data_IF_479734952173
#
_entry.id   IF_479734952173
#
_cell.length_a   1.000
_cell.length_b   1.000
_cell.length_c   1.000
_cell.angle_alpha   90.00
_cell.angle_beta   90.00
_cell.angle_gamma   90.00
#
_symmetry.space_group_name_H-M   'P 1'
#
loop_
_entity.id
_entity.type
_entity.pdbx_description
1 polymer ?
#
# COMPACT_ATOMS: atom_id res chain seq x y z
N UNK A 1 -30.35 4.46 -5.57
CA UNK A 1 -29.59 4.81 -4.50
C UNK A 1 -30.14 6.05 -4.13
N UNK A 2 -30.20 6.46 -2.76
CA UNK A 2 -30.48 7.60 -2.41
C UNK A 2 -28.94 8.33 -2.08
N UNK A 3 -28.72 9.28 -2.66
CA UNK A 3 -27.31 10.27 -2.58
C UNK A 3 -26.71 10.57 -0.94
N UNK A 4 -25.72 9.89 -0.59
CA UNK A 4 -25.46 10.44 0.62
C UNK A 4 -24.84 11.60 0.85
N UNK A 5 -25.22 12.43 0.56
CA UNK A 5 -24.85 13.87 0.93
C UNK A 5 -24.70 14.50 2.02
N UNK A 6 -24.14 14.25 2.64
CA UNK A 6 -23.87 14.82 3.95
C UNK A 6 -23.20 14.25 5.50
N UNK A 7 -23.76 12.87 5.28
CA UNK A 7 -23.91 12.17 6.87
C UNK A 7 -22.37 11.86 7.26
N UNK A 8 -21.38 11.99 6.74
CA UNK A 8 -20.38 10.90 7.05
C UNK A 8 -19.02 11.60 7.45
N UNK A 9 -19.23 13.15 8.43
CA UNK A 9 -17.53 13.54 8.65
C UNK A 9 -17.51 13.87 9.85
N UNK A 10 -16.51 13.75 10.92
CA UNK A 10 -15.93 13.91 12.19
C UNK A 10 -16.81 13.59 13.58
N UNK A 11 -18.33 13.35 13.34
CA UNK A 11 -19.08 13.28 14.55
C UNK A 11 -18.75 11.62 14.75
N UNK A 12 -19.58 10.90 13.91
CA UNK A 12 -19.56 9.47 14.31
C UNK A 12 -18.25 8.66 14.86
N UNK A 13 -17.37 9.07 14.62
CA UNK A 13 -15.76 8.98 14.51
C UNK A 13 -15.67 9.35 16.14
N UNK A 14 -16.65 10.36 16.74
CA UNK A 14 -16.73 11.12 17.96
C UNK A 14 -17.47 10.07 18.90
N UNK A 15 -18.35 9.16 18.47
CA UNK A 15 -19.15 8.62 19.30
C UNK A 15 -20.25 8.78 19.59
N UNK A 16 -20.50 10.20 18.77
CA UNK A 16 -22.30 10.98 19.00
C UNK A 16 -23.57 9.45 18.45
N UNK A 17 -24.12 9.14 19.38
CA UNK A 17 -25.33 8.26 19.08
C UNK A 17 -26.06 8.71 17.88
N UNK A 18 -26.61 9.53 17.66
CA UNK A 18 -27.30 10.40 16.56
C UNK A 18 -26.53 9.84 15.26
N UNK A 19 -25.63 10.36 14.99
CA UNK A 19 -25.00 10.27 13.83
C UNK A 19 -24.51 8.87 13.44
N UNK A 20 -24.14 8.22 14.64
CA UNK A 20 -23.83 6.42 14.30
C UNK A 20 -25.57 6.20 13.69
N UNK A 21 -26.78 6.66 14.34
CA UNK A 21 -27.75 6.05 14.01
C UNK A 21 -28.29 6.08 12.52
N UNK A 22 -28.00 7.73 12.38
CA UNK A 22 -28.32 8.18 11.08
C UNK A 22 -27.65 7.42 9.97
N UNK A 23 -25.89 7.52 10.28
CA UNK A 23 -25.16 6.19 9.45
C UNK A 23 -25.97 4.39 9.20
N UNK A 24 -26.34 4.18 10.42
CA UNK A 24 -27.39 3.02 10.52
C UNK A 24 -28.38 2.77 9.52
N UNK A 25 -29.35 3.93 9.52
CA UNK A 25 -30.30 3.76 8.91
C UNK A 25 -30.66 3.70 7.71
N UNK A 26 -29.04 4.88 7.13
CA UNK A 26 -28.98 4.84 5.51
C UNK A 26 -28.33 3.75 5.02
N UNK A 27 -27.37 2.82 5.79
CA UNK A 27 -27.06 1.48 5.00
C UNK A 27 -27.94 0.42 5.18
N UNK A 28 -29.01 0.43 6.23
CA UNK A 28 -30.21 -0.19 6.11
C UNK A 28 -30.55 -0.08 5.05
N UNK A 29 -31.10 1.60 4.50
CA UNK A 29 -31.72 1.10 3.20
C UNK A 29 -31.19 1.08 2.16
N UNK A 30 -29.74 0.75 1.90
CA UNK A 30 -29.20 0.35 1.19
C UNK A 30 -29.08 -1.42 1.16
N UNK A 31 -29.17 -2.09 1.65
CA UNK A 31 -29.51 -3.46 1.93
C UNK A 31 -30.69 -3.74 2.24
N UNK A 32 -31.98 -2.72 2.49
CA UNK A 32 -33.89 -2.78 2.04
C UNK A 32 -34.11 -2.46 0.69
N UNK A 33 -32.67 -2.02 -0.20
CA UNK A 33 -33.19 -1.02 -1.58
C UNK A 33 -33.72 -2.07 -2.67
N UNK A 34 -33.65 -3.41 -2.36
CA UNK A 34 -34.40 -4.37 -3.62
C UNK A 34 -33.04 -4.54 -5.01
N UNK A 35 -33.35 -4.89 -6.41
CA UNK A 35 -32.58 -4.97 -7.10
C UNK A 35 -31.77 -3.48 -8.12
N UNK A 36 -30.35 -3.79 -7.83
CA UNK A 36 -30.28 -2.58 -8.13
C UNK A 36 -30.15 -2.24 -9.81
N UNK A 37 -30.78 -1.46 -10.33
CA UNK A 37 -31.05 -1.05 -11.83
C UNK A 37 -30.76 0.14 -12.50
N UNK A 38 -29.45 0.41 -11.41
CA UNK A 38 -28.69 1.59 -12.42
C UNK A 38 -27.52 1.34 -13.24
N UNK A 39 -26.95 2.28 -13.97
CA UNK A 39 -25.68 2.67 -14.92
C UNK A 39 -24.57 2.15 -13.62
N UNK A 40 -23.33 1.17 -14.46
CA UNK A 40 -22.10 1.06 -13.44
C UNK A 40 -21.88 2.27 -12.66
N UNK A 41 -21.44 3.41 -13.31
CA UNK A 41 -20.60 4.90 -13.00
C UNK A 41 -21.48 5.03 -12.08
N UNK A 42 -22.69 4.94 -11.52
CA UNK A 42 -23.44 5.91 -10.21
C UNK A 42 -23.60 4.79 -8.93
N UNK A 43 -23.25 3.58 -9.45
CA UNK A 43 -22.84 2.49 -8.07
C UNK A 43 -21.42 2.69 -7.77
N UNK A 44 -20.39 2.84 -9.06
CA UNK A 44 -19.38 3.56 -8.40
C UNK A 44 -19.07 4.69 -7.50
N UNK A 45 -19.68 5.44 -7.95
CA UNK A 45 -19.41 6.97 -7.39
C UNK A 45 -20.27 6.74 -6.00
N UNK A 46 -21.40 5.93 -5.54
CA UNK A 46 -21.84 6.07 -4.25
C UNK A 46 -21.20 5.33 -3.43
N UNK A 47 -21.43 3.59 -3.60
CA UNK A 47 -21.07 2.54 -2.48
C UNK A 47 -19.76 2.77 -1.85
N UNK A 48 -18.81 3.17 -2.60
CA UNK A 48 -17.28 3.69 -1.50
C UNK A 48 -17.78 4.38 -0.39
N UNK A 49 -19.09 5.21 -0.07
CA UNK A 49 -18.89 6.46 0.60
C UNK A 49 -19.88 5.17 1.61
N UNK A 50 -21.05 4.42 1.60
CA UNK A 50 -21.92 3.53 2.53
C UNK A 50 -20.61 2.56 3.16
N UNK A 51 -19.66 1.90 2.38
CA UNK A 51 -18.83 0.80 3.30
C UNK A 51 -17.98 1.49 3.94
N UNK A 52 -17.49 3.08 3.42
CA UNK A 52 -16.37 3.79 4.55
C UNK A 52 -17.19 3.78 5.50
N UNK A 53 -18.63 4.85 5.61
CA UNK A 53 -19.51 5.00 7.04
C UNK A 53 -19.69 3.86 7.66
N UNK A 54 -19.70 2.84 7.14
CA UNK A 54 -20.03 1.27 8.34
C UNK A 54 -18.55 1.13 8.80
N UNK A 55 -17.59 1.21 8.49
CA UNK A 55 -15.99 1.25 8.80
C UNK A 55 -16.23 2.16 10.04
N UNK A 56 -16.43 3.37 9.71
CA UNK A 56 -16.41 4.31 10.34
C UNK A 56 -17.41 4.11 11.58
N UNK A 57 -18.47 3.73 11.87
CA UNK A 57 -18.99 3.74 12.52
C UNK A 57 -18.98 2.30 13.64
N UNK A 58 -18.34 1.52 13.43
CA UNK A 58 -18.01 0.21 13.78
C UNK A 58 -19.79 -0.66 13.53
N UNK A 59 -19.89 -1.01 12.44
CA UNK A 59 -21.76 -1.50 11.83
C UNK A 59 -21.84 -3.02 12.91
N UNK A 60 -20.46 -3.52 12.70
CA UNK A 60 -20.57 -4.64 13.44
C UNK A 60 -20.58 -4.82 14.53
N UNK A 61 -20.04 -3.99 15.54
CA UNK A 61 -20.50 -3.54 17.07
C UNK A 61 -21.63 -2.92 17.34
N UNK A 62 -21.77 -2.47 16.29
CA UNK A 62 -23.18 -1.52 16.93
C UNK A 62 -24.41 -2.01 16.10
N UNK A 63 -24.95 -2.82 15.01
CA UNK A 63 -25.49 -3.71 14.58
C UNK A 63 -24.92 -4.90 13.62
N UNK A 64 -24.93 -5.73 14.96
CA UNK A 64 -24.39 -7.08 14.17
C UNK A 64 -25.31 -7.43 12.82
N UNK A 65 -26.64 -7.55 12.79
CA UNK A 65 -27.48 -8.19 11.85
C UNK A 65 -27.87 -7.26 10.80
N UNK A 66 -27.49 -6.06 11.09
CA UNK A 66 -27.45 -5.05 9.66
C UNK A 66 -25.97 -5.25 9.01
N UNK A 67 -25.13 -5.34 10.18
CA UNK A 67 -23.33 -6.11 9.21
C UNK A 67 -23.50 -6.81 8.63
N UNK A 68 -23.96 -8.25 9.17
CA UNK A 68 -24.27 -9.83 8.29
C UNK A 68 -24.92 -9.26 7.21
N UNK A 69 -26.21 -8.36 6.90
CA UNK A 69 -26.56 -8.76 5.61
C UNK A 69 -26.39 -7.47 4.85
N UNK A 70 -25.41 -6.23 4.92
CA UNK A 70 -24.79 -5.46 4.57
C UNK A 70 -23.22 -5.66 3.89
N UNK A 71 -22.78 -6.94 4.43
CA UNK A 71 -21.87 -7.15 3.84
C UNK A 71 -22.14 -8.50 2.75
N UNK A 72 -23.01 -9.15 2.90
CA UNK A 72 -23.68 -9.70 1.87
C UNK A 72 -23.96 -9.20 0.41
N UNK A 73 -24.98 -8.19 1.34
CA UNK A 73 -25.79 -7.07 0.00
C UNK A 73 -24.43 -6.38 -1.23
N UNK A 74 -23.18 -5.66 -0.37
CA UNK A 74 -22.05 -5.36 -0.97
C UNK A 74 -21.07 -6.07 -1.56
N UNK A 75 -21.01 -7.37 -1.34
CA UNK A 75 -20.65 -8.59 -2.70
C UNK A 75 -21.11 -8.60 -3.04
N UNK A 76 -22.63 -8.99 -3.17
CA UNK A 76 -23.40 -9.22 -4.66
C UNK A 76 -23.31 -7.75 -5.41
N UNK A 77 -23.36 -6.88 -4.97
CA UNK A 77 -22.83 -5.02 -5.78
C UNK A 77 -21.81 -5.27 -6.73
N UNK A 78 -20.38 -6.15 -6.51
CA UNK A 78 -19.60 -6.28 -7.30
C UNK A 78 -19.92 -7.02 -8.52
N UNK A 79 -20.74 -7.76 -8.80
CA UNK A 79 -21.05 -8.59 -9.88
C UNK A 79 -22.87 -8.50 -10.08
N UNK A 80 -23.78 -7.17 -9.65
CA UNK A 80 -24.63 -7.26 -9.93
C UNK A 80 -25.10 -6.53 -11.44
N UNK A 81 -25.97 -7.19 -12.22
CA UNK A 81 -26.31 -6.31 -13.56
C UNK A 81 -26.62 -5.05 -13.48
N UNK A 82 -25.70 -3.88 -13.91
CA UNK A 82 -25.98 -2.68 -15.00
C UNK A 82 -26.81 -2.35 -15.99
N UNK A 83 -27.74 -1.30 -15.90
CA UNK A 83 -28.24 -1.20 -17.19
C UNK A 83 -28.13 -0.13 -18.34
N UNK A 84 -26.62 0.31 -17.86
CA UNK A 84 -25.66 1.17 -18.76
C UNK A 84 -24.45 1.67 -18.55
N UNK A 85 -23.39 1.25 -19.21
CA UNK A 85 -21.90 1.10 -19.50
C UNK A 85 -21.63 -0.64 -19.48
N UNK A 86 -20.38 -0.87 -18.58
CA UNK A 86 -20.00 -2.32 -18.63
C UNK A 86 -21.12 -2.80 -17.61
N UNK A 87 -20.71 -4.53 -17.65
CA UNK A 87 -21.82 -5.49 -17.03
C UNK A 87 -21.88 -5.11 -15.61
N UNK A 88 -21.24 -4.98 -14.86
CA UNK A 88 -21.32 -4.98 -13.23
C UNK A 88 -20.00 -3.80 -12.76
N UNK A 89 -19.81 -3.79 -11.37
CA UNK A 89 -18.76 -3.10 -11.00
C UNK A 89 -17.15 -3.30 -11.33
N UNK A 90 -16.81 -4.83 -11.12
CA UNK A 90 -15.98 -5.35 -11.59
C UNK A 90 -15.72 -4.79 -13.03
N UNK A 91 -16.03 -5.23 -13.89
CA UNK A 91 -15.81 -5.18 -15.12
C UNK A 91 -15.82 -3.93 -15.60
N UNK A 92 -16.80 -2.61 -15.11
CA UNK A 92 -15.84 -1.09 -14.78
C UNK A 92 -15.41 -1.24 -14.49
N UNK A 93 -14.53 -1.35 -13.41
CA UNK A 93 -13.19 -1.27 -12.86
C UNK A 93 -11.98 -1.93 -13.95
N UNK A 94 -11.91 -2.87 -14.86
CA UNK A 94 -10.82 -3.61 -15.13
C UNK A 94 -11.17 -3.13 -16.57
N UNK A 95 -12.59 -2.77 -17.01
CA UNK A 95 -12.14 -2.60 -19.14
C UNK A 95 -12.18 -0.73 -19.33
N UNK A 96 -12.54 -0.01 -17.95
CA UNK A 96 -12.40 1.34 -18.24
C UNK A 96 -11.65 2.11 -17.88
N UNK A 97 -10.80 2.81 -18.78
CA UNK A 97 -9.95 3.59 -18.67
C UNK A 97 -9.76 4.86 -17.86
N UNK A 98 -11.00 5.00 -17.52
CA UNK A 98 -11.21 6.30 -17.65
C UNK A 98 -11.94 6.95 -15.98
N UNK A 99 -12.69 7.81 -15.81
CA UNK A 99 -13.33 7.88 -14.34
C UNK A 99 -14.67 6.56 -14.51
N UNK A 100 -15.06 6.35 -14.60
CA UNK A 100 -16.02 5.42 -14.77
C UNK A 100 -15.18 4.02 -13.78
N UNK A 101 -14.23 3.83 -14.47
CA UNK A 101 -13.27 2.83 -14.22
C UNK A 101 -12.19 3.06 -12.90
N UNK A 102 -12.45 3.92 -12.95
CA UNK A 102 -11.73 4.66 -11.24
C UNK A 102 -12.39 4.82 -10.30
N UNK A 103 -13.43 5.36 -10.78
CA UNK A 103 -14.69 5.45 -9.13
C UNK A 103 -15.39 4.26 -8.88
N UNK A 104 -15.37 3.18 -10.15
CA UNK A 104 -15.40 1.61 -10.03
C UNK A 104 -14.29 0.98 -9.52
N UNK A 105 -13.65 1.52 -9.68
CA UNK A 105 -11.93 1.13 -8.77
C UNK A 105 -12.31 1.22 -7.35
N UNK A 106 -12.09 2.78 -6.81
CA UNK A 106 -12.86 3.01 -5.39
C UNK A 106 -13.60 2.08 -4.55
N UNK A 107 -14.96 2.00 -5.18
CA UNK A 107 -16.23 1.63 -4.58
C UNK A 107 -15.69 -0.32 -4.40
N UNK A 108 -14.89 -0.65 -5.49
CA UNK A 108 -14.60 -1.95 -5.59
C UNK A 108 -12.98 -2.41 -4.45
N UNK A 109 -12.28 -1.48 -4.24
CA UNK A 109 -11.37 -1.42 -3.42
C UNK A 109 -12.06 -1.40 -1.64
N UNK A 110 -12.82 -0.38 -1.74
CA UNK A 110 -13.48 0.10 -0.59
C UNK A 110 -14.61 -1.23 0.08
N UNK A 111 -15.30 -1.83 -0.98
CA UNK A 111 -15.60 -3.33 -0.29
C UNK A 111 -14.53 -4.45 -0.26
N UNK A 112 -13.89 -4.76 -1.01
CA UNK A 112 -12.52 -4.95 -0.59
C UNK A 112 -11.97 -5.30 0.84
N UNK A 113 -11.52 -4.09 1.31
CA UNK A 113 -11.08 -4.10 2.95
C UNK A 113 -12.35 -3.91 3.48
N UNK A 114 -13.69 -4.18 3.43
CA UNK A 114 -14.29 -3.61 4.73
C UNK A 114 -14.60 -5.85 4.59
N UNK A 115 -14.63 -6.25 3.88
CA UNK A 115 -14.36 -7.57 3.83
C UNK A 115 -13.71 -8.56 4.13
N UNK A 116 -12.15 -7.74 4.41
CA UNK A 116 -10.87 -8.42 4.11
C UNK A 116 -11.09 -9.25 3.10
N UNK A 117 -11.32 -9.17 2.33
CA UNK A 117 -10.62 -10.10 0.74
C UNK A 117 -9.68 -9.25 0.28
N UNK A 118 -8.62 -10.65 0.84
CA UNK A 118 -7.46 -10.41 0.16
C UNK A 118 -7.25 -10.23 -1.30
N UNK A 119 -7.86 -11.23 -2.03
CA UNK A 119 -7.61 -11.78 -2.91
C UNK A 119 -8.00 -10.49 -4.27
N UNK A 120 -9.36 -9.89 -3.84
CA UNK A 120 -9.64 -8.78 -4.58
C UNK A 120 -8.99 -7.63 -3.94
N UNK A 121 -8.68 -7.29 -3.13
CA UNK A 121 -7.75 -6.40 -2.98
C UNK A 121 -6.63 -6.25 -3.54
N UNK A 122 -5.94 -7.78 -3.94
CA UNK A 122 -4.51 -8.00 -4.80
C UNK A 122 -4.80 -7.47 -6.41
N UNK A 123 -6.49 -7.91 -6.23
CA UNK A 123 -6.53 -7.75 -8.01
C UNK A 123 -6.99 -6.54 -8.51
N UNK A 124 -7.39 -5.62 -7.20
CA UNK A 124 -7.92 -4.34 -7.61
C UNK A 124 -6.01 -3.66 -7.60
N UNK A 125 -5.02 -4.08 -6.98
CA UNK A 125 -3.92 -3.21 -6.82
C UNK A 125 -3.34 -3.32 -7.99
N UNK A 126 -3.46 -4.74 -8.74
CA UNK A 126 -3.24 -4.86 -10.24
C UNK A 126 -3.39 -4.12 -10.98
N UNK A 127 -4.78 -4.21 -11.50
CA UNK A 127 -5.71 -3.27 -12.12
C UNK A 127 -5.73 -1.53 -12.23
N UNK A 128 -5.59 -1.74 -11.06
CA UNK A 128 -4.85 0.12 -10.71
C UNK A 128 -3.47 0.20 -10.77
N UNK A 129 -2.71 -0.45 -10.95
CA UNK A 129 -0.91 -0.33 -11.25
C UNK A 129 -0.61 0.00 -12.39
N UNK A 130 -1.62 -0.86 -13.40
CA UNK A 130 -1.54 -0.59 -14.87
C UNK A 130 -2.41 0.42 -15.28
N UNK A 131 -3.21 0.77 -14.60
CA UNK A 131 -4.10 2.40 -14.52
C UNK A 131 -3.07 3.34 -14.60
N UNK A 132 -2.08 3.32 -13.95
CA UNK A 132 -1.03 4.47 -13.41
C UNK A 132 0.33 4.52 -14.38
N UNK A 133 0.17 3.26 -15.30
CA UNK A 133 0.96 2.82 -16.37
C UNK A 133 1.80 1.37 -16.81
N UNK A 134 1.56 0.70 -15.61
CA UNK A 134 2.39 -0.39 -15.40
C UNK A 134 1.61 -1.43 -16.31
N UNK A 135 1.88 -1.68 -17.12
CA UNK A 135 1.06 -2.66 -18.26
C UNK A 135 1.62 -4.27 -18.38
N UNK A 136 2.61 -4.39 -17.81
CA UNK A 136 2.63 -5.75 -17.47
C UNK A 136 1.74 -6.06 -16.12
N UNK A 137 1.55 -5.10 -15.57
CA UNK A 137 0.50 -5.48 -13.84
C UNK A 137 -0.99 -5.59 -14.65
N UNK A 138 -1.29 -5.10 -15.62
CA UNK A 138 -2.56 -4.89 -15.89
C UNK A 138 -2.44 -4.03 -16.96
N UNK A 139 -2.97 -4.83 -18.21
CA UNK A 139 -3.38 -4.03 -19.80
C UNK A 139 -4.68 -4.24 -20.89
N UNK A 140 -5.73 -4.64 -19.46
CA UNK A 140 -7.31 -5.37 -19.99
C UNK A 140 -8.08 -4.12 -20.35
N UNK A 141 -7.46 -3.08 -20.27
CA UNK A 141 -8.37 -1.46 -20.79
C UNK A 141 -9.06 -1.54 -22.24
N UNK A 142 -10.30 -0.89 -22.36
CA UNK A 142 -10.52 -0.43 -23.55
C UNK A 142 -10.62 0.88 -23.78
N UNK A 143 -9.69 1.39 -24.79
CA UNK A 143 -9.49 3.19 -24.96
C UNK A 143 -10.18 3.45 -26.14
N UNK A 144 -10.30 4.89 -25.81
CA UNK A 144 -11.09 5.45 -27.40
C UNK A 144 -10.04 6.32 -28.31
N UNK A 145 -9.71 7.16 -28.38
CA UNK A 145 -9.12 7.70 -29.30
C UNK A 145 -7.66 8.23 -28.31
N UNK A 146 -6.32 7.86 -29.21
CA UNK A 146 -5.25 7.51 -29.08
C UNK A 146 -3.81 9.29 -28.95
N UNK A 147 -4.53 10.02 -29.78
CA UNK A 147 -3.99 11.50 -30.05
C UNK A 147 -3.28 11.78 -28.09
N UNK A 148 -4.20 11.99 -27.32
CA UNK A 148 -3.27 12.32 -26.15
C UNK A 148 -2.23 11.03 -25.61
N UNK A 149 -2.00 9.78 -25.72
CA UNK A 149 -1.61 8.97 -25.51
C UNK A 149 0.48 9.39 -26.02
N UNK A 150 0.82 9.26 -25.25
CA UNK A 150 2.66 8.69 -25.10
C UNK A 150 2.83 8.16 -26.30
N UNK A 151 2.62 6.65 -26.48
CA UNK A 151 2.82 6.05 -26.99
C UNK A 151 1.21 5.23 -27.68
N UNK A 152 0.71 5.52 -28.81
CA UNK A 152 -0.60 5.26 -28.97
C UNK A 152 -0.52 3.25 -29.16
N UNK A 153 0.28 2.43 -29.19
CA UNK A 153 0.64 0.77 -29.63
C UNK A 153 0.47 0.72 -28.05
N UNK A 154 0.76 1.30 -27.15
CA UNK A 154 1.19 1.24 -25.63
C UNK A 154 0.11 1.87 -24.93
N UNK A 155 -1.19 2.24 -24.71
CA UNK A 155 -2.13 3.12 -24.46
C UNK A 155 -2.12 2.71 -22.61
N UNK A 156 -2.00 3.87 -21.74
CA UNK A 156 -2.15 3.86 -20.23
C UNK A 156 -3.36 5.28 -19.98
N UNK A 157 -3.50 4.93 -18.61
CA UNK A 157 -4.59 5.47 -17.85
C UNK A 157 -3.90 6.76 -17.54
N UNK A 158 -2.33 7.13 -17.00
CA UNK A 158 -1.65 8.27 -16.69
C UNK A 158 -0.32 8.00 -17.87
N UNK A 159 0.04 8.79 -18.77
CA UNK A 159 0.95 9.02 -19.50
C UNK A 159 2.09 9.24 -18.46
N UNK A 160 3.42 8.63 -19.13
CA UNK A 160 4.75 7.86 -18.45
C UNK A 160 5.68 9.26 -18.32
N UNK A 161 6.41 9.27 -16.82
CA UNK A 161 7.48 10.32 -16.86
C UNK A 161 8.19 9.99 -18.00
N UNK A 162 8.39 11.99 -18.09
CA UNK A 162 9.56 12.56 -19.02
C UNK A 162 8.44 12.17 -20.90
N UNK A 163 7.38 11.68 -21.01
CA UNK A 163 6.52 11.84 -21.90
C UNK A 163 6.71 13.19 -22.57
N UNK A 164 6.75 13.32 -23.77
CA UNK A 164 6.59 14.49 -24.74
C UNK A 164 5.72 14.40 -26.10
N UNK A 165 4.76 15.16 -26.58
CA UNK A 165 4.12 15.12 -27.76
C UNK A 165 4.20 16.43 -28.26
N UNK A 166 5.08 16.62 -29.47
CA UNK A 166 4.70 17.72 -30.40
C UNK A 166 5.52 19.03 -29.63
N UNK A 167 6.41 18.29 -28.92
CA UNK A 167 7.55 19.27 -27.94
C UNK A 167 6.59 19.91 -26.65
N UNK A 168 5.68 19.56 -26.35
CA UNK A 168 5.15 19.96 -25.63
C UNK A 168 5.20 18.60 -24.12
N UNK A 169 5.22 18.77 -22.94
CA UNK A 169 5.22 18.09 -21.85
C UNK A 169 3.81 17.03 -21.76
N UNK A 170 3.90 15.74 -22.20
CA UNK A 170 2.09 15.25 -21.64
C UNK A 170 2.54 14.24 -20.60
N UNK A 171 3.48 14.32 -19.90
CA UNK A 171 3.82 13.66 -18.51
C UNK A 171 2.76 13.67 -17.21
N UNK A 172 1.93 13.15 -17.21
CA UNK A 172 0.95 12.93 -15.89
C UNK A 172 0.02 13.22 -16.58
N UNK A 173 -0.58 13.54 -17.83
CA UNK A 173 -1.75 13.80 -18.56
C UNK A 173 -2.36 12.36 -18.30
N UNK A 174 -4.05 12.62 -18.25
CA UNK A 174 -4.72 11.42 -18.03
C UNK A 174 -5.65 11.72 -19.44
N UNK A 175 -5.02 10.72 -20.77
CA UNK A 175 -5.23 10.77 -21.84
C UNK A 175 -6.57 10.60 -22.56
N UNK A 176 -7.17 9.42 -21.63
CA UNK A 176 -9.03 9.13 -21.60
C UNK A 176 -9.92 9.69 -20.88
N UNK A 177 -9.47 11.15 -20.01
CA UNK A 177 -10.10 12.37 -19.89
C UNK A 177 -10.10 12.99 -20.80
N UNK A 178 -8.54 13.51 -21.36
CA UNK A 178 -8.40 14.73 -22.13
C UNK A 178 -8.92 14.79 -23.40
N UNK A 179 -8.84 13.58 -24.01
CA UNK A 179 -9.70 13.38 -25.34
C UNK A 179 -10.79 13.89 -25.37
N UNK A 180 -11.66 13.78 -24.51
CA UNK A 180 -13.18 14.46 -24.28
C UNK A 180 -13.63 15.86 -24.88
N UNK A 181 -12.06 16.66 -24.64
CA UNK A 181 -11.97 18.00 -25.21
C UNK A 181 -11.84 17.71 -26.69
N UNK A 182 -11.87 16.58 -27.61
CA UNK A 182 -11.24 16.32 -28.75
C UNK A 182 -9.62 16.04 -28.67
N UNK A 183 -9.03 15.69 -29.86
CA UNK A 183 -7.70 15.21 -30.14
C UNK A 183 -6.73 16.09 -29.56
N UNK A 184 -5.60 15.31 -29.45
CA UNK A 184 -4.29 16.48 -29.08
C UNK A 184 -4.48 17.47 -30.20
N UNK A 185 -4.53 18.72 -28.89
CA UNK A 185 -4.26 20.34 -29.18
C UNK A 185 -3.33 21.03 -27.85
N UNK A 186 -3.08 21.88 -28.16
CA UNK A 186 -2.04 22.91 -27.58
C UNK A 186 -2.43 23.99 -28.02
N UNK A 187 -2.70 25.10 -26.88
CA UNK A 187 -2.98 25.28 -25.14
C UNK A 187 -3.86 23.97 -24.99
N UNK A 188 -3.79 23.03 -23.93
CA UNK A 188 -4.40 21.93 -23.55
C UNK A 188 -5.72 22.24 -22.84
N UNK A 189 -6.99 21.91 -23.64
CA UNK A 189 -7.95 22.56 -23.21
C UNK A 189 -8.27 22.11 -21.51
N UNK A 190 -9.33 22.78 -20.63
CA UNK A 190 -9.72 22.35 -19.43
C UNK A 190 -10.61 21.26 -19.07
N UNK A 191 -10.75 19.91 -19.37
CA UNK A 191 -11.53 19.57 -19.33
C UNK A 191 -11.37 18.86 -17.87
N UNK A 192 -12.76 18.99 -16.97
CA UNK A 192 -13.00 18.69 -15.73
C UNK A 192 -13.31 17.44 -15.83
N UNK A 193 -13.29 16.48 -16.58
CA UNK A 193 -13.35 14.86 -16.09
C UNK A 193 -12.27 14.34 -15.92
N UNK A 194 -10.82 15.34 -15.91
CA UNK A 194 -9.48 14.89 -15.29
C UNK A 194 -9.53 14.86 -13.97
N UNK A 195 -10.57 15.64 -13.24
CA UNK A 195 -10.40 15.38 -12.08
C UNK A 195 -11.83 14.65 -11.66
N UNK A 196 -12.35 14.54 -12.34
CA UNK A 196 -13.27 13.11 -11.95
C UNK A 196 -12.79 11.77 -12.14
N UNK A 197 -11.46 11.46 -13.02
CA UNK A 197 -11.09 10.49 -12.99
C UNK A 197 -9.97 10.38 -11.91
N UNK A 198 -9.20 11.27 -11.21
CA UNK A 198 -8.24 11.12 -10.09
C UNK A 198 -9.16 10.89 -8.55
N UNK A 199 -10.46 11.76 -8.62
CA UNK A 199 -11.47 11.33 -7.73
C UNK A 199 -11.39 9.72 -7.23
N UNK A 200 -11.65 8.96 -8.06
CA UNK A 200 -11.67 7.30 -7.76
C UNK A 200 -10.67 7.08 -8.16
N UNK A 201 -9.44 7.35 -8.65
CA UNK A 201 -8.31 7.24 -8.40
C UNK A 201 -7.40 7.10 -6.88
N UNK A 202 -7.76 8.18 -6.32
CA UNK A 202 -7.11 9.10 -5.01
C UNK A 202 -8.41 8.21 -3.99
N UNK A 203 -9.36 7.73 -4.41
CA UNK A 203 -10.00 6.81 -2.69
C UNK A 203 -8.91 5.49 -3.11
N UNK A 204 -8.57 4.99 -4.05
CA UNK A 204 -8.26 3.99 -4.50
C UNK A 204 -6.92 4.09 -3.65
N UNK A 205 -6.36 4.50 -4.23
CA UNK A 205 -4.46 5.05 -3.54
C UNK A 205 -4.78 5.13 -1.84
N UNK A 206 -5.94 5.73 -1.45
CA UNK A 206 -5.52 5.95 0.17
C UNK A 206 -6.07 4.49 0.58
N UNK A 207 -6.66 3.84 0.06
CA UNK A 207 -7.00 2.39 0.66
C UNK A 207 -6.52 1.25 0.65
N UNK A 208 -5.42 1.79 -1.07
CA UNK A 208 -4.22 0.48 -0.78
C UNK A 208 -2.83 0.68 -0.02
N UNK A 209 -2.94 2.01 -0.23
CA UNK A 209 -2.11 2.58 0.97
C UNK A 209 -2.17 2.13 2.39
N UNK A 210 -3.48 2.24 3.07
CA UNK A 210 -3.53 1.32 4.42
C UNK A 210 -3.61 0.08 4.02
N UNK A 211 -3.60 -0.68 3.18
CA UNK A 211 -3.28 -2.02 3.22
C UNK A 211 -1.84 -2.41 2.59
N UNK A 212 -1.19 -1.37 2.86
CA UNK A 212 0.40 -1.93 2.69
C UNK A 212 1.13 -1.87 1.51
N UNK A 213 0.23 -1.18 0.74
CA UNK A 213 0.52 -1.20 -0.84
C UNK A 213 1.65 0.17 -0.94
N UNK A 214 2.53 0.38 -1.69
CA UNK A 214 3.45 1.84 -1.72
C UNK A 214 2.77 2.77 -3.05
N UNK A 215 1.27 2.30 -2.75
CA UNK A 215 0.99 3.06 -4.38
C UNK A 215 1.55 4.74 -4.33
N UNK A 216 1.60 5.77 -4.07
CA UNK A 216 2.17 6.91 -4.02
C UNK A 216 3.74 6.74 -5.03
N UNK A 217 4.06 6.09 -5.10
CA UNK A 217 5.33 6.01 -5.28
C UNK A 217 5.27 5.38 -6.83
N UNK A 218 4.09 4.64 -7.08
CA UNK A 218 4.08 3.85 -8.28
C UNK A 218 4.24 4.41 -9.73
N UNK A 219 4.74 4.36 -10.48
CA UNK A 219 4.80 4.66 -11.96
C UNK A 219 5.31 6.23 -11.87
N UNK A 220 6.88 6.12 -11.19
CA UNK A 220 7.25 7.40 -10.90
C UNK A 220 6.18 8.20 -10.17
N UNK A 221 5.70 8.11 -9.27
CA UNK A 221 4.52 9.14 -8.46
C UNK A 221 3.71 9.18 -9.12
N UNK A 222 2.98 8.12 -10.55
CA UNK A 222 2.24 9.24 -11.64
C UNK A 222 0.87 10.15 -10.90
N UNK A 223 0.22 9.89 -10.11
CA UNK A 223 -0.46 10.48 -9.53
C UNK A 223 0.27 11.94 -8.89
N UNK A 224 1.43 12.51 -8.64
CA UNK A 224 2.05 14.09 -8.13
C UNK A 224 2.32 14.20 -9.58
N UNK A 225 2.83 13.58 -10.29
CA UNK A 225 3.16 14.31 -11.97
C UNK A 225 1.58 14.69 -12.43
N UNK A 226 0.08 13.53 -12.63
CA UNK A 226 -1.01 14.17 -12.91
C UNK A 226 -1.60 15.46 -12.05
N UNK A 227 -1.10 15.61 -11.18
CA UNK A 227 -1.38 16.60 -10.62
C UNK A 227 -0.57 18.18 -10.96
N UNK A 228 0.77 17.92 -11.24
CA UNK A 228 1.89 18.74 -11.31
C UNK A 228 1.37 18.90 -12.95
N UNK A 229 1.09 18.46 -13.69
CA UNK A 229 0.60 18.87 -15.05
C UNK A 229 -0.70 19.35 -15.24
N UNK A 230 -1.75 19.62 -14.66
CA UNK A 230 -2.83 19.88 -14.57
C UNK A 230 -2.57 21.66 -14.11
N UNK A 231 -1.40 21.25 -12.77
CA UNK A 231 -1.46 23.38 -12.24
C UNK A 231 -0.19 23.64 -13.53
N UNK A 232 0.73 23.14 -13.92
CA UNK A 232 1.98 23.64 -14.20
C UNK A 232 1.85 23.70 -16.07
N UNK A 233 1.32 23.02 -16.74
CA UNK A 233 0.94 22.66 -18.16
C UNK A 233 -0.65 23.35 -18.57
N UNK A 234 -1.71 22.67 -18.18
CA UNK A 234 -2.88 22.92 -18.26
C UNK A 234 -3.13 24.33 -17.63
N UNK A 235 -2.24 24.93 -16.56
CA UNK A 235 -3.29 25.94 -15.43
C UNK A 235 -4.59 25.65 -15.13
N UNK A 236 -5.32 24.76 -15.20
CA UNK A 236 -6.38 23.79 -14.42
C UNK A 236 -6.19 23.54 -13.56
N UNK A 237 -6.05 24.61 -12.42
CA UNK A 237 -6.63 23.94 -10.55
C UNK A 237 -7.88 23.25 -10.36
N UNK A 238 -7.98 22.92 -8.86
CA UNK A 238 -9.25 21.88 -8.34
C UNK A 238 -9.98 22.57 -7.75
N UNK A 239 -11.55 22.96 -8.86
CA UNK A 239 -12.07 23.58 -8.02
C UNK A 239 -13.52 22.98 -7.70
N UNK A 240 -14.71 23.41 -6.69
CA UNK A 240 -15.65 22.71 -7.01
C UNK A 240 -15.59 21.35 -5.93
N UNK A 241 -16.58 20.59 -6.23
CA UNK A 241 -16.24 19.04 -5.80
C UNK A 241 -14.65 18.34 -5.74
N UNK A 242 -13.59 19.04 -6.72
CA UNK A 242 -12.33 18.70 -6.75
C UNK A 242 -11.71 19.00 -5.27
N UNK A 243 -12.16 20.06 -5.03
CA UNK A 243 -11.01 20.90 -4.21
C UNK A 243 -10.70 20.01 -2.72
N UNK A 244 -10.88 18.75 -2.22
CA UNK A 244 -10.89 17.64 -1.65
C UNK A 244 -9.53 17.12 -1.35
N UNK A 245 -9.29 17.06 -3.32
CA UNK A 245 -8.31 16.01 -4.08
C UNK A 245 -6.46 16.78 -3.39
N UNK A 246 -6.44 18.10 -3.92
CA UNK A 246 -5.49 18.75 -3.08
C UNK A 246 -4.73 18.46 -1.92
N UNK A 247 -5.42 18.49 -1.49
CA UNK A 247 -5.67 18.31 0.28
C UNK A 247 -4.59 16.37 0.59
N UNK A 248 -5.29 15.82 -0.24
CA UNK A 248 -4.28 14.32 0.02
C UNK A 248 -2.94 14.22 -1.26
N UNK A 249 -3.14 15.06 -1.96
CA UNK A 249 -1.67 15.12 -2.91
C UNK A 249 -0.66 15.51 -2.17
N UNK A 250 -0.90 17.17 -1.23
CA UNK A 250 -0.06 17.49 -0.51
C UNK A 250 0.34 16.87 0.76
N UNK A 251 -0.61 16.18 1.66
CA UNK A 251 -0.51 14.75 3.00
C UNK A 251 0.76 14.57 2.25
N UNK A 252 0.27 13.14 1.13
CA UNK A 252 1.43 11.92 0.71
C UNK A 252 2.51 12.40 0.02
N UNK A 253 2.10 13.52 -0.89
CA UNK A 253 3.90 13.57 -1.41
C UNK A 253 4.44 15.48 -0.37
N UNK A 254 4.31 15.32 0.43
CA UNK A 254 4.76 16.48 2.00
C UNK A 254 6.39 16.13 1.45
N UNK A 255 7.00 15.28 1.40
CA UNK A 255 8.48 15.07 1.05
C UNK A 255 8.70 15.57 0.02
N UNK A 256 7.84 16.42 -0.90
CA UNK A 256 8.48 16.72 -2.42
C UNK A 256 7.94 17.84 -2.23
N UNK A 257 9.24 18.88 -3.06
CA UNK A 257 8.63 20.34 -2.85
C UNK A 257 7.90 20.82 -4.45
N UNK A 258 6.43 20.17 -3.71
CA UNK A 258 5.32 20.64 -5.02
C UNK A 258 3.66 20.79 -3.43
N UNK A 259 3.20 22.48 -3.85
CA UNK A 259 2.36 22.83 -2.85
C UNK A 259 1.06 23.07 -3.70
N UNK A 260 0.05 22.49 -3.98
CA UNK A 260 -1.17 22.55 -4.46
C UNK A 260 -2.06 23.83 -3.61
N UNK A 261 -2.90 24.64 -4.14
CA UNK A 261 -3.77 25.20 -3.40
C UNK A 261 -5.08 24.34 -3.14
N UNK A 262 -5.25 24.07 -1.86
CA UNK A 262 -5.66 23.27 -0.85
C UNK A 262 -6.94 23.94 -0.05
N UNK A 263 -7.70 24.62 -0.50
CA UNK A 263 -9.33 25.61 -0.07
C UNK A 263 -9.20 25.15 1.27
N UNK A 264 -9.73 25.85 2.49
CA UNK A 264 -10.32 25.21 3.33
C UNK A 264 -11.66 26.17 3.53
N UNK A 265 -13.53 25.62 3.89
CA UNK A 265 -13.39 24.57 3.81
C UNK A 265 -13.50 24.05 2.49
N UNK A 266 -12.88 22.80 2.27
CA UNK A 266 -13.08 21.68 0.60
C UNK A 266 -14.49 21.46 0.73
N UNK A 267 -15.27 21.42 -0.57
CA UNK A 267 -16.25 20.46 -1.06
C UNK A 267 -16.43 19.22 -1.49
N UNK A 268 -17.62 18.67 -0.83
CA UNK A 268 -17.36 17.11 -0.44
C UNK A 268 -17.37 16.35 -2.49
N UNK A 269 -16.88 15.95 -2.43
CA UNK A 269 -16.99 14.91 -4.06
C UNK A 269 -17.87 13.89 -4.03
N UNK A 270 -17.22 13.05 -5.16
CA UNK A 270 -18.39 12.14 -5.42
C UNK A 270 -18.54 11.25 -4.63
N UNK A 271 -17.15 10.43 -4.84
CA UNK A 271 -16.96 8.93 -3.93
C UNK A 271 -16.99 9.75 -1.99
N UNK A 272 -15.72 10.93 -1.84
CA UNK A 272 -15.42 11.19 -0.30
C UNK A 272 -15.06 12.93 -0.83
N UNK A 273 -15.57 13.22 0.60
CA UNK A 273 -15.25 14.57 0.76
C UNK A 273 -14.93 15.13 2.06
N UNK A 274 -13.87 14.94 2.90
CA UNK A 274 -13.49 15.02 4.31
C UNK A 274 -12.33 15.43 4.26
N UNK A 275 -10.94 15.92 3.43
CA UNK A 275 -9.97 15.68 3.02
C UNK A 275 -9.14 16.83 4.16
N UNK A 276 -9.64 18.21 4.30
CA UNK A 276 -9.63 19.11 4.59
C UNK A 276 -9.05 18.96 5.86
N UNK A 277 -9.89 18.50 6.87
CA UNK A 277 -9.92 18.62 8.43
C UNK A 277 -9.31 17.22 8.67
N UNK A 278 -9.21 15.84 7.67
CA UNK A 278 -8.15 15.32 8.24
C UNK A 278 -6.53 15.50 7.49
N UNK A 279 -6.45 16.32 6.52
CA UNK A 279 -5.10 16.50 5.80
C UNK A 279 -4.70 17.49 5.82
N UNK A 280 -5.70 18.70 6.10
CA UNK A 280 -4.67 20.24 6.21
C UNK A 280 -3.70 19.76 7.42
N UNK A 281 -2.43 20.45 7.02
CA UNK A 281 -1.51 21.04 8.10
C UNK A 281 -1.96 21.84 9.37
N UNK A 282 -1.76 21.40 10.54
CA UNK A 282 -2.37 22.51 11.57
C UNK A 282 -1.04 23.42 12.32
N UNK A 283 -1.51 24.35 13.02
CA UNK A 283 -1.26 24.99 14.28
C UNK A 283 -1.47 24.56 15.11
N UNK A 284 -0.33 23.90 16.45
CA UNK A 284 -0.42 22.79 17.41
C UNK A 284 -1.30 23.32 18.57
N UNK A 285 -2.18 22.75 19.18
CA UNK A 285 -3.01 23.11 20.13
C UNK A 285 -3.48 21.78 20.54
N UNK A 286 -3.87 20.66 21.85
CA UNK A 286 -4.03 19.90 22.07
C UNK A 286 -5.47 19.51 22.12
N UNK A 287 -6.04 17.91 21.50
CA UNK A 287 -7.32 17.71 21.53
C UNK A 287 -7.32 16.45 22.61
N UNK A 288 -8.63 16.07 23.15
CA UNK A 288 -7.75 14.84 23.79
C UNK A 288 -8.50 13.16 23.64
N UNK A 289 -7.72 12.44 23.93
CA UNK A 289 -7.42 11.05 23.09
C UNK A 289 -8.91 10.42 23.50
N UNK A 290 -9.15 9.82 21.98
CA UNK A 290 -9.94 8.10 22.14
C UNK A 290 -8.93 7.68 21.95
N UNK A 291 -9.10 6.17 22.63
CA UNK A 291 -8.39 5.04 22.95
C UNK A 291 -7.72 5.00 21.39
N UNK A 292 -6.60 4.90 21.60
CA UNK A 292 -5.27 4.70 20.72
C UNK A 292 -5.24 3.78 19.69
N UNK A 293 -5.52 3.92 17.96
CA UNK A 293 -4.63 2.69 17.38
C UNK A 293 -3.48 2.60 17.42
N UNK A 294 -2.62 1.41 17.25
CA UNK A 294 -1.14 1.61 17.60
C UNK A 294 -0.29 2.34 17.22
N UNK A 295 0.29 2.78 17.08
CA UNK A 295 1.16 4.06 16.90
C UNK A 295 1.99 4.10 15.31
N UNK A 296 1.47 4.64 14.52
CA UNK A 296 2.63 5.14 13.35
C UNK A 296 4.54 5.11 13.64
N UNK A 297 4.89 4.43 13.05
CA UNK A 297 6.74 4.48 12.78
C UNK A 297 6.95 6.18 12.68
N UNK A 298 7.30 6.48 13.10
CA UNK A 298 8.18 7.98 13.17
C UNK A 298 8.90 8.16 11.93
N UNK A 299 8.65 9.51 11.37
CA UNK A 299 9.19 10.40 10.02
C UNK A 299 10.38 10.34 10.19
N UNK A 300 11.26 9.68 9.02
CA UNK A 300 12.86 8.90 9.42
C UNK A 300 12.69 7.55 8.99
N UNK A 301 11.86 6.49 9.80
CA UNK A 301 11.95 5.36 9.34
C UNK A 301 11.14 4.87 8.20
N UNK A 302 11.99 4.57 7.33
CA UNK A 302 11.66 3.47 6.67
C UNK A 302 12.22 1.91 6.92
N UNK A 303 11.29 0.79 6.40
CA UNK A 303 11.42 -0.52 6.29
C UNK A 303 11.70 -1.21 4.72
N UNK A 304 12.18 -2.35 5.06
CA UNK A 304 12.90 -3.09 4.21
C UNK A 304 12.25 -4.58 4.45
N UNK A 305 11.41 -4.89 3.45
CA UNK A 305 11.76 -6.71 3.48
C UNK A 305 12.99 -6.94 3.02
N UNK A 306 13.30 -8.49 3.27
CA UNK A 306 14.37 -9.17 2.90
C UNK A 306 14.12 -9.41 1.46
N UNK A 307 15.61 -9.10 0.58
CA UNK A 307 15.36 -9.20 -0.75
C UNK A 307 15.85 -11.11 -1.03
N UNK A 308 16.95 -11.32 -0.10
CA UNK A 308 16.85 -12.59 0.18
C UNK A 308 16.54 -13.05 1.62
N UNK A 309 16.26 -14.67 1.99
CA UNK A 309 16.57 -15.29 3.31
C UNK A 309 16.53 -16.82 3.25
N UNK A 310 17.49 -16.88 3.96
CA UNK A 310 17.80 -18.50 3.74
C UNK A 310 18.56 -18.93 5.10
N UNK A 311 18.62 -20.42 5.78
CA UNK A 311 19.44 -21.00 6.72
C UNK A 311 20.46 -21.56 5.79
N UNK A 312 21.70 -22.07 7.06
CA UNK A 312 22.46 -23.17 6.33
C UNK A 312 22.34 -24.05 7.57
N UNK A 313 22.98 -25.78 7.09
CA UNK A 313 22.91 -26.41 8.41
C UNK A 313 24.19 -27.50 8.12
N UNK A 314 24.89 -27.62 9.27
CA UNK A 314 26.37 -28.51 9.19
C UNK A 314 26.24 -29.73 9.28
N UNK A 315 27.21 -30.36 9.24
CA UNK A 315 27.21 -31.81 9.06
C UNK A 315 26.10 -32.37 7.98
N UNK A 316 25.75 -32.93 7.76
CA UNK A 316 25.12 -34.78 6.30
C UNK A 316 24.30 -33.08 5.72
N UNK A 317 23.47 -32.04 5.83
CA UNK A 317 22.98 -31.22 5.67
C UNK A 317 23.71 -30.26 4.67
N UNK A 318 24.71 -30.25 5.20
CA UNK A 318 26.00 -29.14 4.72
C UNK A 318 25.63 -28.51 3.31
N UNK A 319 25.13 -29.43 2.40
CA UNK A 319 25.03 -29.09 0.79
C UNK A 319 23.59 -29.46 0.73
N UNK A 320 22.61 -28.85 1.53
CA UNK A 320 21.33 -28.77 1.00
C UNK A 320 20.83 -27.03 1.12
N UNK A 321 20.03 -26.92 0.76
CA UNK A 321 19.70 -25.03 -0.03
C UNK A 321 18.33 -25.27 1.37
N UNK A 322 18.05 -24.26 1.91
CA UNK A 322 16.73 -24.01 2.32
C UNK A 322 15.79 -22.66 2.20
N UNK A 323 16.76 -22.15 0.65
CA UNK A 323 15.86 -20.36 0.62
C UNK A 323 14.00 -20.35 0.56
N UNK A 324 13.78 -21.42 0.22
CA UNK A 324 12.29 -21.92 0.52
C UNK A 324 11.55 -22.51 1.51
N UNK A 325 12.31 -22.87 2.07
CA UNK A 325 11.61 -22.82 3.85
C UNK A 325 10.81 -22.03 4.32
N UNK A 326 9.84 -22.22 4.87
CA UNK A 326 8.71 -21.19 5.64
C UNK A 326 9.54 -20.88 6.83
N UNK A 327 10.66 -21.56 7.55
CA UNK A 327 11.45 -21.18 8.54
C UNK A 327 12.66 -21.12 8.47
N UNK A 328 13.31 -20.38 9.10
CA UNK A 328 14.56 -20.22 9.54
C UNK A 328 15.26 -20.58 10.49
N UNK A 329 16.87 -21.26 10.48
CA UNK A 329 16.91 -21.80 11.94
C UNK A 329 18.38 -20.85 11.95
N UNK A 330 18.13 -21.26 14.08
CA UNK A 330 19.77 -20.94 14.46
C UNK A 330 19.65 -21.82 15.43
N UNK A 331 20.92 -22.38 15.35
CA UNK A 331 21.24 -23.30 16.54
C UNK A 331 23.03 -23.56 16.53
N UNK A 332 23.67 -23.63 17.86
CA UNK A 332 24.61 -24.05 17.95
C UNK A 332 25.11 -25.15 19.22
N UNK A 333 25.72 -25.86 18.76
CA UNK A 333 26.41 -26.96 19.42
C UNK A 333 28.36 -27.16 19.32
N UNK A 334 28.39 -28.01 20.27
CA UNK A 334 29.99 -28.37 20.18
C UNK A 334 30.93 -29.30 18.97
N UNK A 335 29.26 -29.81 18.82
CA UNK A 335 29.33 -30.12 17.05
C UNK A 335 28.64 -29.98 16.12
N UNK A 336 29.56 -29.75 14.94
CA UNK A 336 29.00 -28.84 13.93
C UNK A 336 27.86 -29.33 13.25
N UNK A 337 27.54 -30.61 13.04
CA UNK A 337 26.46 -31.52 12.73
C UNK A 337 24.89 -30.73 13.12
N UNK A 338 25.06 -30.00 14.15
CA UNK A 338 24.14 -29.16 14.96
C UNK A 338 24.37 -27.92 14.42
N UNK A 339 25.10 -27.06 14.20
CA UNK A 339 25.35 -25.81 13.83
C UNK A 339 23.65 -25.43 12.46
N UNK A 340 23.15 -24.33 12.50
CA UNK A 340 22.54 -23.74 12.25
C UNK A 340 22.57 -22.22 12.25
N UNK A 341 22.43 -21.35 11.04
CA UNK A 341 23.07 -20.13 10.74
C UNK A 341 22.11 -19.75 9.95
N UNK A 342 21.29 -18.42 9.86
CA UNK A 342 20.17 -17.66 9.57
C UNK A 342 20.87 -17.27 8.64
N UNK A 343 21.12 -16.67 7.45
CA UNK A 343 21.22 -15.12 6.48
C UNK A 343 19.94 -14.20 5.62
N UNK A 344 20.05 -13.30 5.80
CA UNK A 344 19.13 -12.39 5.37
C UNK A 344 19.96 -11.24 4.54
N UNK A 345 19.58 -10.95 3.37
CA UNK A 345 19.57 -9.65 2.54
C UNK A 345 18.83 -8.91 2.41
N UNK A 346 18.75 -7.54 2.31
CA UNK A 346 18.70 -6.40 2.35
C UNK A 346 18.72 -5.14 1.53
N UNK A 347 17.78 -4.84 0.74
CA UNK A 347 18.56 -3.80 -0.42
C UNK A 347 17.88 -2.14 -0.54
N UNK A 348 18.84 -1.55 0.50
CA UNK A 348 18.66 -0.17 1.35
C UNK A 348 18.55 1.37 -0.10
N UNK A 349 18.75 0.73 -1.14
CA UNK A 349 18.90 1.53 -2.15
C UNK A 349 17.93 3.47 -2.54
N UNK A 350 16.89 2.21 -2.12
CA UNK A 350 15.45 3.42 -1.72
C UNK A 350 15.64 4.01 -1.10
N UNK A 351 16.65 4.00 0.49
CA UNK A 351 16.67 5.38 1.61
C UNK A 351 17.39 6.22 1.65
N UNK A 352 17.72 7.22 2.29
CA UNK A 352 18.54 8.37 2.60
C UNK A 352 19.86 8.13 2.60
N UNK A 353 20.82 9.07 2.73
CA UNK A 353 22.25 8.91 2.65
C UNK A 353 22.47 8.58 4.62
N UNK A 354 21.55 8.54 5.14
CA UNK A 354 22.01 8.54 6.83
C UNK A 354 21.08 7.50 7.46
N UNK A 355 21.16 7.11 8.95
CA UNK A 355 21.08 6.30 9.96
C UNK A 355 21.05 6.80 10.93
N UNK A 356 20.05 7.11 12.07
CA UNK A 356 20.18 7.44 13.06
C UNK A 356 19.87 6.00 13.77
N UNK A 357 19.34 5.54 13.84
CA UNK A 357 19.08 3.88 14.56
C UNK A 357 18.75 3.03 13.19
N UNK A 358 18.90 1.34 13.00
CA UNK A 358 18.66 0.57 12.33
C UNK A 358 18.38 -0.93 13.14
N UNK A 359 17.16 -1.38 13.09
CA UNK A 359 16.71 -2.44 13.97
C UNK A 359 16.40 -3.36 13.03
N UNK A 360 16.84 -4.57 12.98
CA UNK A 360 16.77 -6.15 12.37
C UNK A 360 15.51 -6.48 13.58
N UNK A 361 14.17 -6.73 12.84
CA UNK A 361 13.05 -7.40 13.68
C UNK A 361 12.99 -8.62 13.00
N UNK A 362 12.55 -9.91 13.74
CA UNK A 362 12.35 -11.34 13.16
C UNK A 362 11.28 -11.54 14.41
N UNK A 363 10.67 -12.80 14.24
CA UNK A 363 9.43 -13.21 15.13
C UNK A 363 9.96 -15.20 14.88
N UNK A 364 9.87 -15.16 16.07
CA UNK A 364 10.52 -16.60 16.40
C UNK A 364 9.06 -17.00 16.73
N UNK A 365 9.16 -18.43 15.59
CA UNK A 365 8.13 -19.39 15.76
C UNK A 365 8.05 -20.66 16.20
N UNK A 366 9.49 -20.84 16.59
CA UNK A 366 9.67 -21.86 17.54
C UNK A 366 10.82 -22.20 18.80
N UNK A 367 10.59 -22.90 19.51
CA UNK A 367 11.69 -22.75 20.96
C UNK A 367 11.60 -24.38 20.99
N UNK A 368 11.57 -24.97 19.67
CA UNK A 368 11.61 -27.03 20.17
C UNK A 368 12.43 -27.43 20.89
N UNK A 369 13.72 -27.19 21.21
CA UNK A 369 14.88 -27.60 22.35
C UNK A 369 14.45 -27.03 23.75
N UNK A 370 13.54 -26.13 23.94
CA UNK A 370 14.08 -25.00 25.27
C UNK A 370 14.54 -23.81 25.11
N UNK A 371 14.56 -23.25 26.13
CA UNK A 371 15.07 -21.56 26.65
C UNK A 371 15.57 -21.48 27.71
N UNK A 372 16.85 -20.44 27.93
CA UNK A 372 16.83 -19.76 26.48
C UNK A 372 17.90 -19.87 25.90
N UNK A 373 18.28 -19.39 24.44
CA UNK A 373 19.35 -19.22 23.73
C UNK A 373 20.00 -17.91 23.43
N UNK A 374 21.19 -17.95 23.17
CA UNK A 374 21.66 -16.98 23.17
C UNK A 374 22.17 -16.55 21.80
N UNK A 375 21.48 -15.86 20.62
CA UNK A 375 21.29 -15.35 19.38
C UNK A 375 21.50 -13.91 19.02
N UNK A 376 23.18 -13.87 18.17
CA UNK A 376 23.71 -12.52 17.71
C UNK A 376 23.28 -12.65 16.13
N UNK A 377 23.39 -11.07 16.19
CA UNK A 377 23.28 -10.91 14.61
C UNK A 377 24.74 -10.17 14.14
N UNK A 378 25.43 -10.86 13.17
CA UNK A 378 26.45 -10.43 12.50
C UNK A 378 26.62 -9.64 11.49
N UNK A 379 26.97 -8.75 10.91
CA UNK A 379 27.45 -8.61 9.40
C UNK A 379 28.31 -9.92 8.54
N UNK A 380 27.74 -9.57 7.21
CA UNK A 380 28.63 -10.92 6.24
C UNK A 380 29.26 -10.22 5.18
N UNK A 381 30.58 -10.64 4.85
CA UNK A 381 31.69 -9.82 4.41
C UNK A 381 31.51 -10.06 3.12
N UNK A 382 30.26 -10.46 2.36
CA UNK A 382 30.19 -10.59 1.02
C UNK A 382 28.07 -10.36 0.84
N UNK A 383 27.60 -9.36 -0.28
CA UNK A 383 26.27 -9.81 -0.69
C UNK A 383 26.12 -10.10 -1.89
N UNK A 384 27.36 -11.21 -3.14
CA UNK A 384 26.74 -12.27 -3.60
C UNK A 384 26.35 -13.35 -3.68
N UNK A 385 25.67 -13.75 -2.25
CA UNK A 385 25.05 -15.10 -2.31
C UNK A 385 23.53 -14.84 -3.09
N UNK A 386 23.21 -16.11 -3.28
CA UNK A 386 21.65 -16.01 -3.75
C UNK A 386 20.50 -17.22 -2.59
N UNK A 387 19.75 -16.58 -2.69
CA UNK A 387 19.10 -17.96 -1.58
C UNK A 387 18.53 -19.00 -2.05
N UNK A 388 18.79 -19.52 -3.77
CA UNK A 388 18.49 -20.36 -3.85
C UNK A 388 20.20 -21.04 -4.05
N UNK A 389 20.84 -20.58 -3.90
CA UNK A 389 22.32 -21.72 -4.03
C UNK A 389 22.74 -21.39 -2.56
N UNK A 390 22.51 -20.56 -1.50
CA UNK A 390 23.69 -20.88 -0.25
C UNK A 390 23.45 -21.99 0.66
N UNK A 391 24.52 -23.13 0.85
CA UNK A 391 24.42 -23.50 1.32
C UNK A 391 25.45 -23.88 2.74
N UNK A 392 25.71 -24.81 3.48
CA UNK A 392 26.96 -24.79 4.72
C UNK A 392 28.27 -24.59 4.20
N UNK A 393 28.69 -25.06 3.05
CA UNK A 393 29.53 -24.71 2.05
C UNK A 393 30.15 -23.81 1.42
N UNK A 394 29.30 -23.20 0.86
CA UNK A 394 29.84 -21.70 0.23
C UNK A 394 28.75 -20.48 0.88
N UNK A 395 28.83 -20.62 2.28
CA UNK A 395 28.32 -19.64 3.17
C UNK A 395 28.97 -18.82 3.01
N UNK A 396 28.96 -16.91 2.90
CA UNK A 396 29.82 -16.18 3.05
C UNK A 396 30.09 -15.69 4.61
N UNK A 397 31.72 -15.52 4.87
CA UNK A 397 31.85 -15.36 6.77
C UNK A 397 31.45 -13.56 6.73
N UNK A 398 30.59 -14.30 8.55
CA UNK A 398 30.33 -13.65 9.04
C UNK A 398 31.21 -12.46 9.61
N UNK A 399 31.05 -11.17 9.79
CA UNK A 399 32.43 -9.99 10.09
C UNK A 399 32.09 -9.58 12.13
N UNK A 400 32.05 -8.92 12.31
CA UNK A 400 31.69 -8.15 13.80
C UNK A 400 30.29 -8.44 14.00
N UNK A 401 30.26 -8.68 15.51
CA UNK A 401 29.11 -9.11 15.94
C UNK A 401 28.82 -7.46 16.03
N UNK A 402 27.55 -7.61 16.07
CA UNK A 402 26.22 -6.26 15.67
C UNK A 402 25.29 -6.15 17.35
N UNK A 403 24.71 -6.94 17.80
CA UNK A 403 24.15 -7.19 19.34
C UNK A 403 23.84 -9.15 19.29
N UNK A 404 23.11 -9.14 20.47
CA UNK A 404 22.52 -10.04 21.26
C UNK A 404 21.58 -10.36 21.68
N UNK A 405 20.65 -11.66 21.40
CA UNK A 405 19.79 -11.41 22.39
C UNK A 405 19.15 -12.51 22.93
N UNK A 406 19.13 -12.60 24.51
CA UNK A 406 18.56 -13.96 25.41
C UNK A 406 16.50 -14.54 24.40
N UNK A 407 16.71 -15.43 23.87
CA UNK A 407 15.38 -16.17 23.63
C UNK A 407 14.56 -16.79 24.54
N UNK A 408 13.97 -16.18 24.81
CA UNK A 408 13.29 -16.91 26.15
C UNK A 408 11.63 -17.24 25.56
N UNK A 409 10.95 -16.94 24.75
CA UNK A 409 10.20 -17.17 24.34
C UNK A 409 9.93 -16.65 23.13
N UNK A 410 8.60 -17.36 22.04
CA UNK A 410 8.05 -17.20 20.85
C UNK A 410 7.52 -15.61 20.65
N UNK A 411 7.62 -15.31 19.75
CA UNK A 411 6.86 -14.18 19.09
C UNK A 411 8.34 -12.75 18.64
N UNK A 412 8.02 -11.43 18.53
CA UNK A 412 8.99 -10.31 17.75
C UNK A 412 9.93 -10.36 18.72
N UNK A 413 11.80 -9.94 17.97
CA UNK A 413 12.24 -9.76 18.82
C UNK A 413 13.41 -9.00 17.41
N UNK A 414 14.23 -8.20 18.55
CA UNK A 414 15.38 -7.44 17.36
C UNK A 414 16.07 -7.04 17.80
N UNK A 415 17.25 -6.80 16.97
CA UNK A 415 18.80 -6.88 16.98
C UNK A 415 19.08 -4.99 15.77
N UNK A 416 20.01 -5.03 17.23
CA UNK A 416 20.40 -3.54 16.81
C UNK A 416 21.44 -3.40 15.85
N UNK A 417 21.44 -3.13 14.51
CA UNK A 417 22.56 -3.14 13.64
C UNK A 417 22.67 -2.02 12.95
N UNK A 418 22.48 -0.98 13.97
CA UNK A 418 22.90 0.38 13.51
C UNK A 418 24.21 0.73 12.90
N UNK A 419 24.87 0.52 13.55
CA UNK A 419 26.43 0.02 13.07
C UNK A 419 27.00 -0.11 11.64
N UNK A 420 26.38 -1.26 11.50
CA UNK A 420 26.52 -1.74 10.12
C UNK A 420 25.77 -1.26 8.79
N UNK A 421 24.47 -0.54 9.23
CA UNK A 421 23.73 0.36 8.36
C UNK A 421 24.44 1.68 7.96
N UNK A 422 24.37 2.23 9.10
CA UNK A 422 25.50 3.65 8.49
C UNK A 422 26.63 3.32 7.47
N UNK A 423 27.54 2.66 7.44
CA UNK A 423 28.69 2.22 7.19
C UNK A 423 28.07 1.99 5.29
N UNK A 424 26.81 0.75 5.42
CA UNK A 424 26.20 -0.04 4.14
C UNK A 424 25.68 1.59 3.02
N UNK A 425 25.31 2.62 4.09
CA UNK A 425 24.31 3.61 3.72
C UNK A 425 25.34 4.50 2.54
N UNK A 426 26.24 4.74 2.84
CA UNK A 426 27.81 5.37 1.79
C UNK A 426 28.08 4.57 0.79
N UNK A 427 28.02 2.87 0.93
CA UNK A 427 28.64 2.01 -0.16
C UNK A 427 27.31 1.77 -1.15
N UNK A 428 27.31 0.51 -1.71
CA UNK A 428 26.58 0.02 -2.76
C UNK A 428 24.99 -0.10 -1.99
N UNK A 429 24.49 0.20 -0.95
CA UNK A 429 23.37 0.01 -0.51
C UNK A 429 22.70 -1.15 -0.34
N UNK A 430 23.85 -2.53 -0.18
CA UNK A 430 23.24 -4.06 -0.12
C UNK A 430 23.54 -3.99 1.20
N UNK A 431 23.41 -5.21 2.04
CA UNK A 431 23.26 -5.49 3.16
C UNK A 431 23.23 -6.94 3.64
N UNK A 432 24.23 -7.81 4.18
CA UNK A 432 23.82 -9.15 4.58
C UNK A 432 23.95 -9.35 6.11
N UNK A 433 23.27 -9.76 6.48
CA UNK A 433 23.49 -9.99 8.29
C UNK A 433 23.38 -11.70 8.14
N UNK A 434 24.14 -11.78 8.92
CA UNK A 434 23.61 -13.39 9.98
C UNK A 434 23.51 -12.88 10.77
N UNK A 435 22.57 -14.20 11.28
CA UNK A 435 21.82 -14.55 12.94
C UNK A 435 22.69 -16.23 13.70
N UNK A 436 23.58 -16.11 14.53
CA UNK A 436 24.00 -17.36 15.36
C UNK A 436 23.45 -17.55 16.37
N UNK A 437 23.99 -18.32 17.06
CA UNK A 437 23.64 -19.07 18.48
C UNK A 437 25.49 -19.00 18.76
N UNK A 438 25.49 -18.26 20.13
CA UNK A 438 26.89 -17.91 21.07
C UNK A 438 27.11 -18.54 22.00
N UNK A 439 25.68 -19.24 21.99
CA UNK A 439 25.83 -19.82 23.56
C UNK A 439 26.25 -21.35 23.42
N UNK A 440 26.45 -22.20 22.49
CA UNK A 440 26.68 -23.92 22.01
C UNK A 440 25.73 -24.39 22.82
N UNK A 441 24.24 -24.67 23.35
CA UNK A 441 23.62 -24.86 23.88
C UNK A 441 22.53 -26.30 23.38
N UNK A 442 23.36 -25.86 21.88
CA UNK A 442 22.00 -27.56 21.44
C UNK A 442 20.93 -27.14 21.36
N UNK A 443 20.08 -26.10 21.35
CA UNK A 443 19.01 -25.65 21.35
C UNK A 443 18.97 -24.38 19.92
N UNK A 444 17.41 -25.42 19.47
CA UNK A 444 17.10 -24.71 18.08
C UNK A 444 16.17 -23.71 18.21
N UNK A 445 16.58 -22.57 17.53
CA UNK A 445 15.54 -21.10 17.54
C UNK A 445 14.81 -21.50 16.09
N UNK A 446 13.66 -21.29 16.08
CA UNK A 446 13.39 -21.05 14.54
C UNK A 446 12.44 -19.80 14.24
N UNK A 447 12.71 -19.19 13.18
CA UNK A 447 12.09 -17.87 12.95
C UNK A 447 11.26 -17.83 11.67
N UNK A 448 10.20 -16.92 11.67
CA UNK A 448 9.79 -16.94 10.14
C UNK A 448 10.54 -16.66 9.20
N UNK A 449 10.48 -17.16 8.21
CA UNK A 449 10.86 -16.74 6.73
C UNK A 449 10.29 -15.79 6.15
N UNK A 450 10.33 -15.68 4.83
CA UNK A 450 9.86 -14.20 3.77
C UNK A 450 8.86 -14.98 3.08
N UNK A 451 8.85 -16.47 3.03
CA UNK A 451 7.69 -16.81 2.53
C UNK A 451 6.46 -17.31 3.76
N UNK A 452 6.81 -17.28 5.33
CA UNK A 452 6.20 -17.02 6.35
C UNK A 452 5.18 -15.93 6.36
N UNK A 453 4.44 -15.73 7.38
CA UNK A 453 3.47 -14.82 7.71
C UNK A 453 3.76 -13.12 8.78
N UNK A 454 4.67 -13.53 9.43
CA UNK A 454 5.39 -12.78 10.29
C UNK A 454 6.81 -12.52 9.61
N UNK A 455 6.86 -11.76 8.62
CA UNK A 455 8.53 -12.01 7.61
C UNK A 455 9.28 -11.09 8.46
N UNK A 456 10.74 -11.30 8.28
CA UNK A 456 11.90 -11.05 8.37
C UNK A 456 11.72 -9.16 8.21
N UNK A 457 11.81 -8.18 8.98
CA UNK A 457 11.68 -6.58 8.98
C UNK A 457 12.95 -6.11 8.73
N UNK A 458 13.74 -5.45 8.22
CA UNK A 458 15.01 -4.36 8.50
C UNK A 458 13.68 -2.77 8.79
N UNK A 459 14.28 -1.92 9.44
CA UNK A 459 14.04 -0.84 10.21
C UNK A 459 14.94 0.07 10.02
N UNK A 460 14.99 1.07 9.45
CA UNK A 460 16.16 2.03 9.55
C UNK A 460 15.29 3.63 9.78
N UNK A 461 15.76 4.21 10.43
CA UNK A 461 15.63 5.74 10.79
C UNK A 461 16.65 7.08 10.67
#
# INVERSE_FOLDING_TARGET
>A
MPTPRGVCSGLARRGDPAYRQQVRDAIWSVVNAGAYTGRALALGRELAAYVIAADLIDLKAHDPGLDANFRSTIKAFLTTPTIDGPDNLIECHEQRPNNWGTHCGGSRVAVAAYLGDLAQLARVAKVFKGWLGDRVSYSGFSYGDLSWQCDPSKPVGINPAGCTKEGHSIDGVLPEEQRRAGAFTWPPPQENYVYGGLQGALVQAVILRRAGYDVFEWQNQALLRAFRWLHTQAQFPATGDDTWEPHIINYYYSHVPASFPAPIPSSAGKNVGWTDWTHAGKPAASVPSAPAPPPPPPTGERSYAPVADSFVRGGADASGNFGSSRNLEVKDASNETYDRRTFLRFDLRSGEAGASSAILRLYVSGLPNGQPVSVCAFGVNSDSWTESSLTWRNQPASSAMLSCQNVRATGWMSFDVTSLIKEVLTGDRIVSLALQDTGTTNRLVQFDSREASNKPVLTVK
#
